data_IF_088006541491
#
_entry.id   IF_088006541491
#
_cell.length_a   1.000
_cell.length_b   1.000
_cell.length_c   1.000
_cell.angle_alpha   90.00
_cell.angle_beta   90.00
_cell.angle_gamma   90.00
#
_symmetry.space_group_name_H-M   'P 1'
#
loop_
_entity.id
_entity.type
_entity.pdbx_description
1 polymer ?
#
# COMPACT_ATOMS: atom_id res chain seq x y z
N UNK A 1 -8.62 2.55 -50.62
CA UNK A 1 -9.31 1.49 -50.57
C UNK A 1 -8.74 0.19 -50.94
N UNK A 2 -8.23 -1.00 -50.00
CA UNK A 2 -8.25 -2.22 -50.45
C UNK A 2 -6.68 -2.79 -51.29
N UNK A 3 -6.53 -4.06 -50.99
CA UNK A 3 -6.23 -4.92 -49.84
C UNK A 3 -4.49 -5.10 -49.49
N UNK A 4 -4.59 -6.35 -48.43
CA UNK A 4 -4.55 -7.56 -47.94
C UNK A 4 -3.14 -7.87 -48.51
N UNK A 5 -1.78 -8.41 -47.85
CA UNK A 5 -1.35 -9.71 -47.95
C UNK A 5 -1.49 -10.78 -46.18
N UNK A 6 -2.30 -11.19 -46.41
CA UNK A 6 -2.12 -12.47 -45.47
C UNK A 6 -1.25 -13.41 -45.78
N UNK A 7 -0.19 -13.67 -44.71
CA UNK A 7 0.48 -15.18 -45.02
C UNK A 7 0.40 -15.87 -43.49
N UNK A 8 0.60 -16.98 -43.43
CA UNK A 8 -0.02 -17.62 -42.26
C UNK A 8 1.12 -18.44 -41.94
N UNK A 9 1.19 -19.09 -40.65
CA UNK A 9 1.96 -19.95 -40.51
C UNK A 9 2.78 -20.13 -40.01
N UNK A 10 4.08 -20.11 -38.82
CA UNK A 10 4.00 -21.22 -37.51
C UNK A 10 4.87 -22.09 -37.35
N UNK A 11 5.90 -22.83 -37.11
CA UNK A 11 6.31 -22.27 -35.33
C UNK A 11 7.70 -22.52 -35.20
N UNK A 12 8.78 -22.19 -34.69
CA UNK A 12 9.90 -22.12 -34.05
C UNK A 12 9.94 -22.18 -32.52
N UNK A 13 9.77 -22.99 -31.76
CA UNK A 13 8.99 -22.96 -30.97
C UNK A 13 10.73 -23.20 -29.87
N UNK A 14 11.26 -21.89 -29.48
CA UNK A 14 12.49 -21.69 -28.41
C UNK A 14 11.57 -21.93 -27.16
N UNK A 15 12.19 -22.95 -26.49
CA UNK A 15 11.72 -22.90 -24.78
C UNK A 15 12.92 -21.95 -24.07
N UNK A 16 12.64 -20.84 -23.55
CA UNK A 16 13.35 -20.17 -22.33
C UNK A 16 13.46 -20.98 -21.26
N UNK A 17 15.07 -21.90 -21.44
CA UNK A 17 14.49 -22.52 -20.11
C UNK A 17 14.66 -21.53 -18.78
N UNK A 18 13.46 -21.94 -17.83
CA UNK A 18 13.40 -21.55 -16.78
C UNK A 18 14.61 -22.00 -15.96
N UNK A 19 15.47 -20.74 -15.85
CA UNK A 19 16.53 -20.45 -14.51
C UNK A 19 15.80 -19.72 -13.70
N UNK A 20 15.61 -21.02 -12.64
CA UNK A 20 14.38 -20.32 -11.87
C UNK A 20 15.29 -19.38 -10.70
N UNK A 21 15.06 -18.26 -10.30
CA UNK A 21 15.84 -17.30 -9.37
C UNK A 21 15.76 -17.80 -8.67
N UNK A 22 16.88 -17.57 -7.53
CA UNK A 22 16.39 -18.07 -6.41
C UNK A 22 16.02 -16.43 -5.78
N UNK A 23 14.50 -16.04 -5.13
CA UNK A 23 13.80 -15.19 -4.61
C UNK A 23 15.11 -14.47 -3.69
N UNK A 24 15.65 -12.83 -4.74
CA UNK A 24 16.13 -11.93 -3.62
C UNK A 24 15.30 -11.79 -2.27
N UNK A 25 16.19 -12.39 -1.30
CA UNK A 25 15.62 -11.73 -0.36
C UNK A 25 15.99 -9.60 0.06
N UNK A 26 14.86 -9.39 0.11
CA UNK A 26 15.09 -8.26 -0.05
C UNK A 26 15.93 -7.87 1.03
N UNK A 27 17.33 -6.57 0.67
CA UNK A 27 18.53 -6.92 1.12
C UNK A 27 17.71 -5.78 2.39
N UNK A 28 18.07 -6.31 3.86
CA UNK A 28 17.62 -5.27 4.79
C UNK A 28 18.44 -4.02 4.78
N UNK A 29 18.06 -3.50 4.00
CA UNK A 29 18.91 -1.76 3.22
C UNK A 29 18.18 -1.05 4.81
N UNK A 30 19.05 -0.59 5.90
CA UNK A 30 18.86 -0.65 7.15
C UNK A 30 17.73 0.09 6.96
N UNK A 31 15.96 -0.13 8.19
CA UNK A 31 14.99 0.58 8.58
C UNK A 31 15.36 1.86 8.26
N UNK A 32 14.51 2.83 7.37
CA UNK A 32 15.03 4.42 7.22
C UNK A 32 14.72 4.67 9.08
N UNK A 33 15.25 5.50 9.97
CA UNK A 33 15.02 6.01 10.95
C UNK A 33 13.17 6.44 11.05
N UNK A 34 12.72 6.17 11.73
CA UNK A 34 11.25 6.14 12.25
C UNK A 34 10.92 7.60 11.83
N UNK A 35 9.89 8.30 11.14
CA UNK A 35 10.07 9.75 11.24
C UNK A 35 9.25 10.18 12.36
N UNK A 36 9.92 11.20 13.08
CA UNK A 36 9.39 11.19 14.24
C UNK A 36 8.68 13.13 13.90
N UNK A 37 7.32 13.31 14.35
CA UNK A 37 6.97 14.64 13.99
C UNK A 37 7.10 15.27 15.30
N UNK A 38 7.20 16.90 14.92
CA UNK A 38 7.32 17.94 15.63
C UNK A 38 6.66 17.75 16.77
N UNK A 39 7.27 17.89 18.17
CA UNK A 39 6.07 18.43 19.19
C UNK A 39 4.81 19.53 18.65
N UNK A 40 3.47 19.09 18.79
CA UNK A 40 2.52 19.82 18.39
C UNK A 40 2.32 19.50 16.84
N UNK A 41 2.67 19.61 15.91
CA UNK A 41 2.20 18.83 14.70
C UNK A 41 0.86 17.54 14.82
N UNK A 42 0.91 16.70 16.05
CA UNK A 42 0.12 15.95 16.01
C UNK A 42 -1.12 16.86 17.02
N UNK A 43 -1.07 17.07 18.22
CA UNK A 43 -1.70 17.61 18.43
C UNK A 43 -2.82 18.72 17.66
N UNK A 44 -2.21 19.42 16.49
CA UNK A 44 -2.84 20.41 15.70
C UNK A 44 -3.54 19.24 14.60
N UNK A 45 -3.42 17.99 14.18
CA UNK A 45 -3.95 17.34 13.33
C UNK A 45 -5.19 16.68 14.34
N UNK A 46 -5.26 16.59 15.12
CA UNK A 46 -6.66 15.40 16.03
C UNK A 46 -7.12 16.74 16.47
N UNK A 47 -6.59 17.77 17.21
CA UNK A 47 -7.75 19.20 16.97
C UNK A 47 -8.35 19.52 15.97
N UNK A 48 -7.82 19.07 14.23
CA UNK A 48 -8.58 19.18 12.76
C UNK A 48 -9.82 17.94 12.99
N UNK A 49 -8.81 16.54 13.20
CA UNK A 49 -10.02 15.69 13.36
C UNK A 49 -11.29 15.86 13.82
N UNK A 50 -11.13 15.92 15.23
CA UNK A 50 -11.79 16.25 16.09
C UNK A 50 -13.18 17.62 15.79
N UNK A 51 -12.89 18.44 15.38
CA UNK A 51 -13.49 19.53 14.96
C UNK A 51 -14.15 19.03 13.69
N UNK A 52 -14.17 17.85 13.02
CA UNK A 52 -14.22 17.62 11.51
C UNK A 52 -15.37 16.45 12.02
N UNK A 53 -15.22 15.78 13.11
CA UNK A 53 -16.10 14.57 13.23
C UNK A 53 -16.98 14.87 14.58
N UNK A 54 -17.89 13.58 14.67
CA UNK A 54 -18.67 14.15 16.04
C UNK A 54 -18.29 12.45 16.58
N UNK A 55 -17.55 12.00 16.66
CA UNK A 55 -17.09 11.15 17.37
C UNK A 55 -16.50 11.03 18.67
N UNK A 56 -17.69 10.10 19.56
CA UNK A 56 -17.56 10.15 21.31
C UNK A 56 -15.60 9.63 21.01
N UNK A 57 -14.91 10.90 22.53
CA UNK A 57 -13.72 11.02 22.32
C UNK A 57 -13.44 9.95 23.76
N UNK A 58 -15.16 9.48 24.53
CA UNK A 58 -14.95 8.17 25.55
C UNK A 58 -16.05 6.88 25.13
N UNK A 59 -15.23 5.46 25.26
CA UNK A 59 -15.96 4.46 24.44
C UNK A 59 -17.16 4.79 25.42
N UNK A 60 -18.61 3.75 24.86
CA UNK A 60 -19.91 4.27 25.25
C UNK A 60 -19.87 2.86 26.30
N UNK A 61 -19.43 1.88 26.33
CA UNK A 61 -19.94 1.11 27.33
C UNK A 61 -19.32 1.45 29.05
N UNK A 62 -18.10 1.46 29.19
CA UNK A 62 -17.91 2.23 30.09
C UNK A 62 -18.55 3.39 31.16
N UNK A 63 -18.98 4.72 30.24
CA UNK A 63 -19.60 5.36 30.82
C UNK A 63 -21.28 5.18 30.70
N UNK A 64 -21.56 4.35 30.08
CA UNK A 64 -23.04 3.00 30.21
C UNK A 64 -23.28 2.72 31.61
N UNK A 65 -22.40 2.63 32.12
CA UNK A 65 -22.31 1.58 33.23
C UNK A 65 -21.80 3.20 34.89
N UNK A 66 -21.74 3.96 34.39
CA UNK A 66 -21.15 4.67 35.15
C UNK A 66 -22.28 6.21 35.77
N UNK A 67 -23.34 6.28 35.32
CA UNK A 67 -24.91 6.72 35.27
C UNK A 67 -25.47 5.90 36.13
#
# INVERSE_FOLDING_TARGET
MAPTKQTAANPLRKQPATKAAPKSVPSTEGVKKTHRYRPGTVALHEIRRYQKSTELLIHKLPFQHLV
#
